data_IF_143689715462
#
_entry.id   IF_143689715462
#
_cell.length_a   1.000
_cell.length_b   1.000
_cell.length_c   1.000
_cell.angle_alpha   90.00
_cell.angle_beta   90.00
_cell.angle_gamma   90.00
#
_symmetry.space_group_name_H-M   'P 1'
#
loop_
_entity.id
_entity.type
_entity.pdbx_description
1 polymer ?
#
# COMPACT_ATOMS: atom_id res chain seq x y z
N UNK A 1 26.35 -19.80 -16.13
CA UNK A 1 25.50 -18.65 -16.61
C UNK A 1 24.08 -19.25 -15.87
N UNK A 2 24.69 -18.90 -14.30
CA UNK A 2 23.35 -19.15 -13.30
C UNK A 2 22.52 -17.90 -13.21
N UNK A 3 21.68 -18.11 -13.05
CA UNK A 3 20.47 -16.77 -13.28
C UNK A 3 20.66 -16.46 -11.44
N UNK A 4 21.20 -15.15 -11.29
CA UNK A 4 20.92 -14.64 -10.30
C UNK A 4 19.93 -14.19 -9.65
N UNK A 5 19.12 -13.94 -10.47
CA UNK A 5 17.67 -13.50 -9.83
C UNK A 5 17.12 -15.04 -9.13
N UNK A 6 16.98 -15.95 -9.52
CA UNK A 6 16.88 -17.01 -9.08
C UNK A 6 16.93 -17.31 -7.53
N UNK A 7 18.15 -17.01 -6.68
CA UNK A 7 17.95 -16.77 -5.36
C UNK A 7 17.80 -15.81 -4.38
N UNK A 8 17.88 -14.84 -5.56
CA UNK A 8 17.42 -13.51 -4.63
C UNK A 8 15.73 -13.98 -4.39
N UNK A 9 14.86 -14.42 -5.25
CA UNK A 9 13.62 -14.83 -5.52
C UNK A 9 13.21 -15.76 -3.63
N UNK A 10 14.43 -16.66 -3.71
CA UNK A 10 13.59 -17.80 -2.47
C UNK A 10 14.40 -17.77 -0.99
N UNK A 11 14.83 -16.26 -1.10
CA UNK A 11 15.69 -15.95 -0.10
C UNK A 11 14.95 -14.72 0.56
N UNK A 12 14.02 -14.11 -0.01
CA UNK A 12 13.42 -12.45 -0.11
C UNK A 12 12.14 -13.16 0.55
N UNK A 13 12.22 -12.53 2.18
CA UNK A 13 10.72 -12.90 3.01
C UNK A 13 9.94 -11.92 2.15
N UNK A 14 8.39 -12.98 2.20
CA UNK A 14 7.23 -11.94 1.43
C UNK A 14 6.88 -10.29 1.72
N UNK A 15 7.61 -9.83 3.09
CA UNK A 15 7.51 -8.69 3.69
C UNK A 15 8.65 -7.79 3.32
N UNK A 16 9.80 -8.68 2.18
CA UNK A 16 10.14 -7.64 1.57
C UNK A 16 10.33 -7.25 0.24
N UNK A 17 8.96 -8.08 -0.31
CA UNK A 17 8.02 -7.85 -1.51
C UNK A 17 7.38 -7.33 -1.64
N UNK A 18 6.48 -6.69 -0.25
CA UNK A 18 5.01 -6.78 0.22
C UNK A 18 5.53 -4.91 1.01
N UNK A 19 5.49 -3.77 -0.12
CA UNK A 19 5.33 -2.79 1.03
C UNK A 19 6.51 -1.89 0.39
N UNK A 20 6.54 -0.83 -0.37
CA UNK A 20 7.68 0.15 0.22
C UNK A 20 6.93 1.58 0.53
N UNK A 21 7.04 1.27 2.15
CA UNK A 21 6.56 1.77 2.61
C UNK A 21 7.07 3.67 2.67
N UNK A 22 5.88 3.83 2.80
CA UNK A 22 5.88 5.37 2.73
C UNK A 22 6.46 6.15 4.26
N UNK A 23 7.38 7.28 4.69
CA UNK A 23 7.25 7.88 6.03
C UNK A 23 6.31 9.14 5.51
N UNK A 24 5.63 9.64 6.51
CA UNK A 24 5.02 10.81 6.65
C UNK A 24 5.57 11.90 5.90
N UNK A 25 6.67 12.24 6.58
CA UNK A 25 7.56 13.05 6.30
C UNK A 25 8.35 13.13 4.59
N UNK A 26 8.19 11.94 3.89
CA UNK A 26 8.65 11.92 2.50
C UNK A 26 8.03 12.61 1.73
N UNK A 27 9.14 13.03 0.75
CA UNK A 27 8.70 14.50 -0.23
C UNK A 27 7.93 13.75 -0.98
N UNK A 28 7.05 14.14 -2.24
CA UNK A 28 5.82 14.05 -3.41
C UNK A 28 6.73 13.41 -4.03
N UNK A 29 7.79 14.22 -4.51
CA UNK A 29 8.75 13.56 -5.48
C UNK A 29 9.20 12.21 -5.15
N UNK A 30 9.76 11.79 -3.74
CA UNK A 30 9.97 10.29 -3.79
C UNK A 30 8.96 9.50 -3.59
N UNK A 31 7.77 10.14 -3.18
CA UNK A 31 6.14 9.07 -3.36
C UNK A 31 5.83 8.72 -4.47
N UNK A 32 6.47 10.27 -5.43
CA UNK A 32 6.16 9.52 -6.93
C UNK A 32 6.49 8.62 -7.62
N UNK A 33 7.84 8.64 -7.19
CA UNK A 33 8.99 7.55 -8.12
C UNK A 33 8.44 6.36 -6.92
N UNK A 34 8.48 5.96 -5.81
CA UNK A 34 7.56 4.53 -5.22
C UNK A 34 6.23 4.11 -5.92
N UNK A 35 5.60 5.26 -6.15
CA UNK A 35 4.30 4.70 -6.75
C UNK A 35 4.06 4.16 -7.91
N UNK A 36 5.22 4.56 -8.86
CA UNK A 36 5.14 3.97 -10.28
C UNK A 36 5.75 2.91 -10.05
N UNK A 37 6.69 2.30 -9.09
CA UNK A 37 7.25 0.97 -9.13
C UNK A 37 5.66 0.21 -8.20
N UNK A 38 4.39 0.88 -7.60
CA UNK A 38 3.71 0.53 -6.95
C UNK A 38 2.91 -0.63 -7.62
N UNK A 39 2.58 -1.72 -7.39
CA UNK A 39 1.68 -2.98 -8.48
C UNK A 39 0.34 -2.35 -8.15
N UNK A 40 -0.04 -1.68 -7.15
CA UNK A 40 -1.71 -0.67 -7.28
C UNK A 40 -1.75 1.04 -7.92
N UNK A 41 -0.62 1.18 -7.83
CA UNK A 41 -0.38 2.81 -7.64
C UNK A 41 -0.88 3.39 -6.22
N UNK A 42 -0.93 2.41 -5.23
CA UNK A 42 -0.70 2.69 -3.72
C UNK A 42 0.32 2.10 -3.51
N UNK A 43 0.65 3.23 -1.81
CA UNK A 43 1.64 2.87 -1.35
C UNK A 43 0.90 2.93 0.33
N UNK A 44 1.17 2.49 1.19
CA UNK A 44 1.08 2.40 2.12
C UNK A 44 2.17 3.62 3.18
N UNK A 45 1.24 4.32 3.67
CA UNK A 45 2.17 5.62 4.86
C UNK A 45 2.29 4.91 5.91
N UNK A 46 3.44 4.84 6.69
CA UNK A 46 4.11 4.20 8.02
C UNK A 46 5.00 5.42 8.39
N UNK A 47 4.59 5.33 9.60
CA UNK A 47 5.79 6.13 10.36
C UNK A 47 6.80 5.59 10.65
N UNK A 48 7.54 6.19 11.50
CA UNK A 48 8.92 5.66 11.87
C UNK A 48 9.04 4.47 12.93
N UNK A 49 7.66 4.51 13.37
CA UNK A 49 7.97 3.23 14.48
C UNK A 49 6.99 2.19 13.99
N UNK A 50 6.92 2.07 12.51
CA UNK A 50 6.13 1.04 12.00
C UNK A 50 4.49 0.77 11.70
N UNK A 51 4.17 2.10 12.63
CA UNK A 51 2.13 2.48 12.65
C UNK A 51 1.62 2.90 11.13
N UNK A 52 0.92 1.77 10.53
CA UNK A 52 -0.23 2.26 9.70
C UNK A 52 -0.69 3.74 9.39
N UNK A 53 -0.27 4.53 9.22
CA UNK A 53 -1.17 6.00 9.29
C UNK A 53 -2.12 6.27 8.06
N UNK A 54 -2.21 5.47 7.05
CA UNK A 54 -3.06 5.56 5.55
C UNK A 54 -2.48 4.95 4.31
N UNK A 55 -2.68 5.49 3.30
CA UNK A 55 -2.47 5.04 2.13
C UNK A 55 -2.37 6.42 1.36
N UNK A 56 -1.25 6.41 0.51
CA UNK A 56 -1.35 7.31 -0.62
C UNK A 56 -1.38 7.05 -1.77
N UNK A 57 -1.80 7.60 -3.15
CA UNK A 57 -2.89 7.05 -3.78
C UNK A 57 -1.64 8.04 -5.20
N UNK A 58 -1.98 7.19 -6.13
CA UNK A 58 -1.12 7.83 -7.78
C UNK A 58 -2.12 9.03 -7.74
N UNK A 59 -3.53 8.96 -7.73
CA UNK A 59 -4.42 9.88 -8.09
C UNK A 59 -4.02 11.87 -6.82
N UNK A 60 -4.24 10.93 -5.60
CA UNK A 60 -3.94 11.99 -4.62
C UNK A 60 -2.47 12.88 -4.93
N UNK A 61 -1.46 12.10 -5.15
CA UNK A 61 -0.11 12.80 -6.02
C UNK A 61 -0.21 13.83 -6.76
N UNK A 62 -1.13 13.01 -7.58
CA UNK A 62 -0.96 13.87 -8.92
C UNK A 62 -1.73 14.85 -8.92
N UNK A 63 -2.72 15.15 -8.60
CA UNK A 63 -3.60 16.06 -8.27
C UNK A 63 -3.08 17.23 -7.55
N UNK A 64 -2.26 16.74 -6.31
CA UNK A 64 -1.43 17.99 -5.70
C UNK A 64 -0.50 18.28 -6.70
N UNK A 65 -0.50 17.62 -7.26
CA UNK A 65 1.12 18.28 -8.44
C UNK A 65 0.37 19.17 -9.53
N UNK A 66 -0.65 18.88 -9.46
CA UNK A 66 -1.53 19.92 -11.05
C UNK A 66 -2.10 20.84 -9.83
N UNK A 67 -2.40 20.44 -8.92
CA UNK A 67 -2.57 21.47 -8.50
C UNK A 67 -1.35 23.20 -7.92
N UNK A 68 -0.57 22.63 -8.35
CA UNK A 68 1.06 23.84 -7.98
C UNK A 68 1.62 23.35 -6.52
N UNK A 69 1.43 21.74 -5.96
CA UNK A 69 1.73 21.40 -4.88
C UNK A 69 3.26 21.44 -5.50
N UNK A 70 4.40 22.15 -4.45
CA UNK A 70 5.56 21.90 -4.52
C UNK A 70 5.87 20.37 -4.13
N UNK A 71 7.04 19.63 -5.18
CA UNK A 71 7.04 18.40 -4.89
C UNK A 71 8.23 17.84 -4.42
N UNK A 72 8.37 19.16 -3.69
CA UNK A 72 9.57 19.30 -2.13
C UNK A 72 8.53 18.92 -0.85
N UNK A 73 6.93 19.13 -1.26
CA UNK A 73 6.54 19.12 0.20
C UNK A 73 6.19 17.59 0.70
N UNK A 74 6.05 17.54 1.99
CA UNK A 74 5.64 15.95 2.80
C UNK A 74 4.66 15.59 2.19
N UNK A 75 4.36 14.05 1.77
CA UNK A 75 3.02 13.94 1.44
C UNK A 75 2.14 13.13 2.92
N UNK A 76 2.28 13.47 4.31
CA UNK A 76 1.20 13.17 5.69
C UNK A 76 0.20 13.75 5.18
N UNK A 77 -0.09 15.09 4.07
CA UNK A 77 -1.40 15.60 4.07
C UNK A 77 -2.23 15.00 3.00
N UNK A 78 -1.48 14.28 2.04
CA UNK A 78 -2.58 13.79 1.34
C UNK A 78 -2.22 12.08 1.00
N UNK A 79 -2.13 11.72 2.37
CA UNK A 79 -2.89 10.33 3.23
C UNK A 79 -4.59 10.34 3.30
N UNK A 80 -4.75 9.43 2.66
CA UNK A 80 -6.30 8.75 2.54
C UNK A 80 -5.77 7.76 3.58
N UNK A 81 -7.30 7.70 4.49
CA UNK A 81 -7.34 6.50 5.30
C UNK A 81 -8.42 5.76 4.96
N UNK A 82 -8.52 4.65 4.14
CA UNK A 82 -9.54 3.69 3.56
C UNK A 82 -9.76 2.97 4.66
N UNK A 83 -10.91 2.42 3.96
CA UNK A 83 -11.47 0.60 5.40
C UNK A 83 -10.24 -0.08 5.44
N UNK A 84 -9.17 -0.63 6.30
CA UNK A 84 -8.83 -1.92 6.85
C UNK A 84 -9.25 -2.83 6.93
N UNK A 85 -8.73 -4.00 6.33
CA UNK A 85 -9.24 -5.51 6.96
C UNK A 85 -8.06 -5.85 8.05
N UNK A 86 -8.77 -6.48 8.99
CA UNK A 86 -7.30 -7.30 9.93
C UNK A 86 -6.83 -8.76 9.11
N UNK A 87 -6.28 -9.17 9.63
CA UNK A 87 -5.59 -10.50 8.64
C UNK A 87 -6.98 -12.04 9.55
N UNK A 88 -7.34 -11.47 10.68
CA UNK A 88 -8.07 -12.64 11.41
C UNK A 88 -9.78 -12.68 10.47
N UNK A 89 -10.15 -11.06 9.95
CA UNK A 89 -11.19 -10.50 9.02
C UNK A 89 -11.58 -12.06 7.83
N UNK A 90 -12.62 -12.02 8.16
CA UNK A 90 -13.45 -12.97 6.66
C UNK A 90 -13.37 -12.76 5.50
N UNK A 91 -13.47 -13.16 4.10
CA UNK A 91 -13.61 -12.30 2.96
C UNK A 91 -14.57 -11.89 2.61
N UNK A 92 -15.60 -11.93 3.31
CA UNK A 92 -16.82 -11.00 2.98
C UNK A 92 -16.88 -9.88 3.41
N UNK A 93 -16.20 -9.97 4.81
CA UNK A 93 -15.67 -8.33 5.25
C UNK A 93 -15.15 -7.95 4.40
N UNK A 94 -13.63 -8.76 3.59
CA UNK A 94 -12.90 -7.93 2.93
C UNK A 94 -13.62 -7.71 1.42
N UNK A 95 -14.76 -7.90 0.60
CA UNK A 95 -15.31 -7.92 0.18
C UNK A 95 -16.44 -6.39 -0.16
N UNK A 96 -17.19 -6.15 1.68
CA UNK A 96 -17.36 -5.18 1.69
C UNK A 96 -16.40 -3.96 1.98
N UNK A 97 -15.25 -4.34 2.21
CA UNK A 97 -14.31 -2.85 2.56
C UNK A 97 -14.02 -2.71 1.15
N UNK A 98 -13.79 -3.41 -0.17
CA UNK A 98 -13.18 -3.38 -1.03
C UNK A 98 -14.39 -2.25 -1.91
N UNK A 99 -15.64 -2.55 -1.45
CA UNK A 99 -16.92 -1.89 -2.14
C UNK A 99 -17.09 -0.55 -1.40
N UNK A 100 -16.03 -0.15 -0.08
CA UNK A 100 -15.91 1.68 0.06
C UNK A 100 -14.78 1.72 0.37
N UNK A 101 -13.69 1.32 -0.74
CA UNK A 101 -12.28 1.53 -1.13
C UNK A 101 -12.26 2.58 -2.26
N UNK A 102 -11.85 3.15 -2.07
CA UNK A 102 -11.93 4.16 -3.68
C UNK A 102 -10.49 3.74 -4.49
N UNK A 103 -9.72 2.69 -4.30
CA UNK A 103 -8.70 2.34 -5.02
C UNK A 103 -8.47 0.81 -5.57
N UNK A 104 -9.52 0.09 -5.19
CA UNK A 104 -9.56 -1.05 -5.56
C UNK A 104 -9.12 -2.48 -4.72
N UNK A 105 -8.10 -1.87 -3.95
CA UNK A 105 -7.49 -2.43 -2.98
C UNK A 105 -7.90 -2.26 -1.55
N UNK A 106 -7.40 -3.18 -0.62
CA UNK A 106 -7.68 -2.71 0.72
C UNK A 106 -6.23 -3.24 1.69
N UNK A 107 -5.42 -2.08 2.31
CA UNK A 107 -4.58 -2.95 3.08
C UNK A 107 -5.06 -4.08 4.14
N UNK A 108 -4.36 -5.07 4.75
CA UNK A 108 -4.29 -6.11 5.39
C UNK A 108 -3.92 -5.73 6.66
N UNK A 109 -4.07 -5.59 7.57
CA UNK A 109 -3.27 -4.92 9.10
C UNK A 109 -3.24 -6.49 9.48
N UNK A 110 -2.33 -6.76 10.65
CA UNK A 110 -1.92 -7.62 11.60
C UNK A 110 -3.31 -7.25 12.57
N UNK A 111 -3.46 -8.65 13.42
CA UNK A 111 -3.91 -8.37 14.42
C UNK A 111 -3.91 -7.11 15.50
N UNK A 112 -2.86 -6.39 15.41
CA UNK A 112 -2.68 -5.17 16.45
C UNK A 112 -2.94 -4.15 16.06
N UNK A 113 -3.30 -4.44 14.46
CA UNK A 113 -4.11 -2.66 13.70
C UNK A 113 -2.85 -1.96 13.24
N UNK A 114 -1.79 -2.22 13.86
CA UNK A 114 -0.93 -0.94 13.80
C UNK A 114 0.18 -1.50 12.37
N UNK A 115 0.53 -2.68 11.75
CA UNK A 115 1.47 -3.07 11.12
C UNK A 115 0.39 -3.67 10.06
N UNK A 116 0.96 -3.30 7.96
CA UNK A 116 0.19 -3.63 7.09
C UNK A 116 1.11 -5.37 6.95
N UNK A 117 0.35 -6.06 6.83
CA UNK A 117 0.79 -7.64 6.48
C UNK A 117 0.48 -7.93 4.61
N UNK A 118 -0.33 -6.89 4.30
CA UNK A 118 -0.68 -7.53 2.86
C UNK A 118 -1.54 -6.47 2.31
N UNK A 119 -2.36 -7.09 1.40
CA UNK A 119 -3.03 -6.20 0.00
C UNK A 119 -4.29 -7.48 -0.37
N UNK A 120 -5.20 -6.86 -0.53
CA UNK A 120 -7.03 -7.71 -0.62
C UNK A 120 -7.13 -6.93 -1.56
N UNK A 121 -7.31 -7.72 -2.99
CA UNK A 121 -8.01 -7.22 -4.14
C UNK A 121 -9.41 -8.29 -4.61
N UNK A 122 -10.08 -8.06 -5.56
CA UNK A 122 -11.03 -8.22 -6.22
C UNK A 122 -10.81 -9.81 -6.44
N UNK A 123 -9.31 -9.82 -7.26
CA UNK A 123 -8.44 -11.27 -7.78
C UNK A 123 -8.36 -12.34 -6.10
N UNK A 124 -7.77 -11.67 -5.55
CA UNK A 124 -7.88 -12.59 -4.51
C UNK A 124 -9.13 -13.16 -4.01
N UNK A 125 -10.04 -12.48 -3.61
CA UNK A 125 -11.44 -12.69 -3.11
C UNK A 125 -11.94 -13.82 -4.11
N UNK A 126 -11.59 -13.62 -5.72
CA UNK A 126 -12.42 -14.66 -6.65
C UNK A 126 -11.85 -16.19 -6.18
N UNK A 127 -10.07 -15.75 -5.59
CA UNK A 127 -9.44 -17.30 -5.73
C UNK A 127 -9.90 -18.24 -4.83
N UNK A 128 -10.85 -17.81 -3.96
CA UNK A 128 -11.19 -18.80 -2.68
C UNK A 128 -12.62 -19.38 -3.54
N UNK A 129 -13.11 -19.15 -4.52
CA UNK A 129 -14.26 -19.20 -4.84
C UNK A 129 -13.80 -20.72 -6.29
N UNK A 130 -12.50 -21.44 -6.06
CA UNK A 130 -12.18 -22.21 -6.47
C UNK A 130 -12.33 -23.63 -6.48
#
# INVERSE_FOLDING_TARGET
>A
MTCDSCRLCRETPVRDVLSQDTAPDATISLAAERLRRSPYGVLPLVDHDGTYRGVLTVQAVSDALAEGTDAATTVESLAEVPSILREDEHVDDGIRALDLSSCGVVPVLASDGERVVGWFDYRSALATFR
#
